data_IF_815418164402
#
_entry.id   IF_815418164402
#
_cell.length_a   1.000
_cell.length_b   1.000
_cell.length_c   1.000
_cell.angle_alpha   90.00
_cell.angle_beta   90.00
_cell.angle_gamma   90.00
#
_symmetry.space_group_name_H-M   'P 1'
#
loop_
_entity.id
_entity.type
_entity.pdbx_description
1 polymer ?
#
# COMPACT_ATOMS: atom_id res chain seq x y z
N UNK A 1 -13.43 -36.98 -21.72
CA UNK A 1 -12.95 -35.91 -22.12
C UNK A 1 -13.08 -34.47 -22.22
N UNK A 2 -14.62 -34.40 -21.81
CA UNK A 2 -15.20 -33.72 -21.46
C UNK A 2 -15.17 -32.60 -20.01
N UNK A 3 -14.41 -33.50 -18.94
CA UNK A 3 -14.45 -33.12 -17.65
C UNK A 3 -12.95 -32.56 -17.80
N UNK A 4 -11.83 -33.09 -18.56
CA UNK A 4 -10.32 -32.16 -19.18
C UNK A 4 -10.64 -31.24 -19.83
N UNK A 5 -11.50 -30.88 -20.72
CA UNK A 5 -11.72 -29.65 -21.00
C UNK A 5 -12.31 -28.31 -20.56
N UNK A 6 -13.44 -29.01 -19.33
CA UNK A 6 -14.05 -28.02 -18.64
C UNK A 6 -12.76 -27.47 -17.55
N UNK A 7 -12.14 -28.34 -17.17
CA UNK A 7 -10.86 -27.88 -15.85
C UNK A 7 -9.66 -27.09 -16.57
N UNK A 8 -9.37 -27.63 -17.94
CA UNK A 8 -8.91 -26.89 -18.75
C UNK A 8 -9.31 -25.36 -19.02
N UNK A 9 -10.68 -25.35 -19.03
CA UNK A 9 -11.21 -23.60 -19.43
C UNK A 9 -11.08 -23.04 -17.97
N UNK A 10 -11.55 -23.74 -17.09
CA UNK A 10 -11.37 -22.83 -15.56
C UNK A 10 -10.29 -22.53 -14.94
N UNK A 11 -9.25 -23.80 -15.39
CA UNK A 11 -7.85 -23.44 -15.26
C UNK A 11 -7.05 -22.40 -16.03
N UNK A 12 -7.72 -22.23 -17.64
CA UNK A 12 -7.20 -20.88 -18.34
C UNK A 12 -7.62 -19.74 -18.26
N UNK A 13 -9.03 -19.64 -17.41
CA UNK A 13 -9.78 -18.21 -17.24
C UNK A 13 -9.32 -17.87 -16.01
N UNK A 14 -9.17 -18.63 -14.53
CA UNK A 14 -8.72 -18.11 -13.47
C UNK A 14 -6.97 -17.64 -13.48
N UNK A 15 -5.99 -18.75 -14.34
CA UNK A 15 -5.08 -18.36 -14.56
C UNK A 15 -4.24 -17.42 -15.52
N UNK A 16 -5.26 -16.84 -16.53
CA UNK A 16 -5.06 -15.76 -17.13
C UNK A 16 -5.78 -14.97 -17.61
N UNK A 17 -7.25 -15.31 -17.77
CA UNK A 17 -8.34 -14.54 -18.38
C UNK A 17 -9.09 -14.10 -17.33
N UNK A 18 -8.88 -14.14 -16.10
CA UNK A 18 -9.34 -13.03 -15.07
C UNK A 18 -8.56 -12.52 -14.70
N UNK A 19 -7.24 -12.62 -14.14
CA UNK A 19 -5.99 -11.14 -13.72
C UNK A 19 -5.71 -10.90 -14.83
N UNK A 20 -5.98 -10.68 -15.84
CA UNK A 20 -5.69 -10.44 -17.33
C UNK A 20 -6.64 -8.93 -17.45
N UNK A 21 -7.97 -9.75 -16.99
CA UNK A 21 -8.84 -8.72 -17.43
C UNK A 21 -9.50 -7.57 -15.96
N UNK A 22 -9.14 -8.42 -14.52
CA UNK A 22 -8.83 -7.55 -14.05
C UNK A 22 -7.85 -6.75 -13.33
N UNK A 23 -6.68 -6.62 -14.34
CA UNK A 23 -5.57 -6.06 -14.51
C UNK A 23 -5.77 -4.86 -15.52
N UNK A 24 -6.79 -4.99 -16.32
CA UNK A 24 -6.72 -4.03 -17.19
C UNK A 24 -7.95 -3.31 -16.82
N UNK A 25 -8.89 -3.75 -16.53
CA UNK A 25 -10.14 -2.75 -16.04
C UNK A 25 -9.70 -2.24 -14.59
N UNK A 26 -8.96 -2.78 -13.52
CA UNK A 26 -9.20 -2.26 -12.32
C UNK A 26 -7.76 -1.37 -12.14
N UNK A 27 -6.43 -2.25 -12.95
CA UNK A 27 -5.10 -1.61 -12.41
C UNK A 27 -4.81 -2.08 -11.04
N UNK A 28 -5.10 -3.64 -10.45
CA UNK A 28 -4.41 -4.01 -9.78
C UNK A 28 -3.71 -4.45 -9.74
N UNK A 29 -2.26 -3.62 -8.66
CA UNK A 29 -0.85 -3.65 -8.70
C UNK A 29 -0.22 -3.99 -9.93
N UNK A 30 -0.49 -3.20 -10.67
CA UNK A 30 -0.17 -2.24 -11.96
C UNK A 30 -0.03 -0.96 -12.28
N UNK A 31 0.69 -0.37 -13.08
CA UNK A 31 0.70 0.76 -13.27
C UNK A 31 0.61 0.67 -14.79
N UNK A 32 -1.06 1.47 -15.23
CA UNK A 32 -1.18 2.17 -16.73
C UNK A 32 -1.43 3.60 -16.79
N UNK A 33 -1.79 4.03 -15.64
CA UNK A 33 -1.62 5.46 -16.05
C UNK A 33 -1.39 6.50 -14.75
N UNK A 34 -0.84 7.47 -15.38
CA UNK A 34 -0.44 8.78 -13.80
C UNK A 34 -1.73 9.62 -14.12
N UNK A 35 -1.07 10.70 -12.65
CA UNK A 35 -2.13 11.59 -12.41
C UNK A 35 -1.34 12.70 -12.58
N UNK A 36 -1.32 13.37 -13.40
CA UNK A 36 -0.07 14.62 -13.51
C UNK A 36 -1.15 15.76 -14.33
N UNK A 37 -0.67 16.86 -14.83
CA UNK A 37 -0.95 18.04 -14.96
C UNK A 37 -0.72 17.99 -16.42
N UNK A 38 0.94 17.56 -17.35
CA UNK A 38 1.63 17.82 -18.14
C UNK A 38 2.47 16.67 -18.40
N UNK A 39 2.82 15.89 -18.04
CA UNK A 39 3.62 14.47 -18.44
C UNK A 39 2.99 13.52 -18.99
N UNK A 40 3.48 13.02 -19.86
CA UNK A 40 2.86 11.75 -20.66
C UNK A 40 4.25 11.16 -20.45
N UNK A 41 4.14 9.54 -20.41
CA UNK A 41 5.47 9.03 -20.52
C UNK A 41 4.64 7.67 -21.70
N UNK A 42 6.26 7.76 -22.28
CA UNK A 42 6.66 7.03 -23.81
C UNK A 42 6.93 5.72 -22.98
N UNK A 43 6.65 4.74 -23.99
CA UNK A 43 7.22 3.47 -23.35
C UNK A 43 7.25 2.23 -24.46
N UNK A 44 8.69 1.99 -24.76
CA UNK A 44 8.63 1.20 -26.29
C UNK A 44 9.31 -0.29 -25.57
N UNK A 45 8.66 -1.01 -26.32
CA UNK A 45 8.97 -2.48 -26.05
C UNK A 45 9.77 -3.04 -27.68
N UNK A 46 10.14 -4.53 -27.35
CA UNK A 46 10.72 -5.46 -28.32
C UNK A 46 12.15 -5.18 -28.40
N UNK A 47 12.53 -4.09 -28.33
CA UNK A 47 13.92 -3.75 -28.52
C UNK A 47 14.69 -4.26 -27.70
N UNK A 48 16.22 -3.97 -27.57
CA UNK A 48 16.86 -2.74 -28.39
C UNK A 48 17.08 -3.27 -30.14
N UNK A 49 16.82 -2.71 -31.32
CA UNK A 49 16.87 -2.82 -32.37
C UNK A 49 18.23 -2.26 -33.06
N UNK A 50 19.53 -2.70 -33.62
CA UNK A 50 20.17 -1.99 -33.87
C UNK A 50 20.36 -0.92 -35.45
N UNK A 51 18.72 -0.89 -36.06
CA UNK A 51 18.78 -0.32 -36.87
C UNK A 51 17.81 1.32 -36.62
N UNK A 52 16.70 0.09 -35.68
CA UNK A 52 15.81 1.76 -34.96
C UNK A 52 15.94 2.20 -34.21
N UNK A 53 16.56 1.40 -33.13
CA UNK A 53 16.48 2.30 -31.66
C UNK A 53 17.69 3.42 -31.64
N UNK A 54 18.75 3.32 -32.65
CA UNK A 54 19.73 4.66 -32.06
C UNK A 54 18.59 5.53 -32.68
N UNK A 55 17.86 5.39 -34.15
CA UNK A 55 17.51 6.62 -34.56
C UNK A 55 15.82 6.80 -34.31
N UNK A 56 15.27 6.15 -33.04
CA UNK A 56 14.55 6.20 -32.00
C UNK A 56 15.22 7.08 -30.52
N UNK A 57 16.80 6.78 -30.46
CA UNK A 57 16.84 7.64 -29.36
C UNK A 57 17.35 8.83 -29.71
N UNK A 58 17.70 8.86 -30.75
CA UNK A 58 18.16 10.49 -31.60
C UNK A 58 17.12 11.19 -31.56
N UNK A 59 16.12 10.90 -31.88
CA UNK A 59 14.93 11.62 -32.53
C UNK A 59 14.15 12.17 -30.41
N UNK A 60 14.49 11.21 -29.72
CA UNK A 60 14.13 11.69 -28.52
C UNK A 60 14.66 12.79 -27.35
N UNK A 61 16.45 12.67 -28.43
CA UNK A 61 17.17 13.66 -27.71
C UNK A 61 16.80 14.70 -28.16
N UNK A 62 16.57 15.23 -29.62
CA UNK A 62 16.46 16.14 -30.34
C UNK A 62 15.25 17.27 -29.75
N UNK A 63 14.17 16.13 -28.82
CA UNK A 63 12.98 16.64 -28.53
C UNK A 63 13.57 16.66 -26.85
N UNK A 64 14.24 16.68 -26.80
CA UNK A 64 14.45 16.78 -24.75
C UNK A 64 13.70 15.42 -24.61
N UNK A 65 13.69 14.27 -24.65
CA UNK A 65 12.21 13.78 -24.40
C UNK A 65 12.47 12.11 -23.75
N UNK A 66 12.66 12.08 -22.66
CA UNK A 66 12.79 10.69 -22.11
C UNK A 66 11.46 9.66 -21.77
N UNK A 67 12.24 8.48 -21.94
CA UNK A 67 11.42 7.39 -22.04
C UNK A 67 11.51 6.17 -21.50
N UNK A 68 10.94 5.02 -20.95
CA UNK A 68 11.33 3.87 -20.73
C UNK A 68 11.28 2.85 -21.61
N UNK A 69 12.38 1.75 -21.56
CA UNK A 69 12.31 0.90 -22.57
C UNK A 69 12.12 -0.39 -22.10
N UNK A 70 11.34 -1.13 -22.30
CA UNK A 70 10.86 -2.42 -21.86
C UNK A 70 11.49 -3.54 -22.92
N UNK A 71 13.18 -4.07 -22.63
CA UNK A 71 13.57 -4.77 -23.35
C UNK A 71 13.74 -6.24 -23.59
N UNK A 72 13.70 -7.02 -24.81
CA UNK A 72 13.97 -8.89 -24.95
C UNK A 72 15.25 -8.72 -24.43
N UNK A 73 15.64 -9.60 -23.55
CA UNK A 73 16.44 -10.04 -23.23
C UNK A 73 17.82 -10.34 -23.87
N UNK A 74 17.24 -11.66 -25.10
CA UNK A 74 18.05 -11.71 -26.06
C UNK A 74 18.71 -11.04 -27.08
N UNK A 75 17.65 -9.46 -27.17
CA UNK A 75 18.25 -8.46 -28.22
C UNK A 75 19.15 -7.71 -27.28
N UNK A 76 18.78 -7.53 -26.12
CA UNK A 76 19.86 -6.48 -25.39
C UNK A 76 21.41 -7.22 -24.90
N UNK A 77 21.30 -8.27 -25.12
CA UNK A 77 22.60 -9.30 -25.08
C UNK A 77 23.30 -8.97 -26.25
N UNK A 78 23.31 -9.00 -27.34
CA UNK A 78 24.16 -8.92 -28.53
C UNK A 78 23.74 -7.47 -28.91
N UNK A 79 23.16 -6.48 -28.10
CA UNK A 79 23.44 -4.76 -27.96
C UNK A 79 23.45 -4.11 -26.51
N UNK A 80 24.37 -4.55 -26.07
CA UNK A 80 24.77 -3.96 -24.42
C UNK A 80 25.13 -2.15 -24.92
N UNK A 81 25.71 -1.74 -25.70
CA UNK A 81 26.00 -0.63 -26.21
C UNK A 81 24.92 -0.20 -26.17
N UNK A 82 23.58 -0.49 -27.04
CA UNK A 82 22.73 0.91 -26.73
C UNK A 82 21.78 0.72 -25.39
N UNK A 83 22.13 -0.70 -24.76
CA UNK A 83 21.29 -0.08 -23.51
C UNK A 83 22.53 0.62 -22.65
N UNK A 84 23.63 0.73 -22.40
CA UNK A 84 24.48 1.89 -22.00
C UNK A 84 23.78 3.31 -23.16
N UNK A 85 23.94 3.62 -23.77
CA UNK A 85 23.34 4.81 -24.27
C UNK A 85 22.31 5.19 -24.03
N UNK A 86 20.98 4.08 -23.59
CA UNK A 86 19.79 4.38 -22.95
C UNK A 86 19.79 5.01 -21.97
N UNK A 87 20.70 4.14 -20.82
CA UNK A 87 20.52 5.06 -19.54
C UNK A 87 21.59 6.39 -19.40
N UNK A 88 22.67 6.54 -20.17
CA UNK A 88 23.49 7.72 -20.61
C UNK A 88 22.71 8.92 -20.49
N UNK A 89 21.95 8.57 -21.65
CA UNK A 89 20.83 9.13 -22.35
C UNK A 89 19.84 9.71 -21.38
N UNK A 90 19.61 9.09 -20.11
CA UNK A 90 18.94 9.09 -19.04
C UNK A 90 17.37 8.25 -19.33
N UNK A 91 17.09 7.52 -20.03
CA UNK A 91 16.19 6.66 -20.05
C UNK A 91 15.68 5.63 -18.96
N UNK A 92 15.34 4.92 -18.89
CA UNK A 92 14.48 4.05 -18.09
C UNK A 92 14.61 2.29 -18.75
N UNK A 93 15.07 1.68 -18.31
CA UNK A 93 15.26 0.25 -19.06
C UNK A 93 14.52 -0.98 -18.19
N UNK A 94 13.41 -1.62 -18.38
CA UNK A 94 12.39 -2.48 -17.80
C UNK A 94 13.05 -3.61 -18.44
N UNK A 95 12.27 -4.36 -18.14
CA UNK A 95 12.25 -6.34 -18.23
C UNK A 95 11.25 -6.05 -19.47
N UNK A 96 11.12 -7.11 -20.49
CA UNK A 96 10.20 -7.83 -21.52
C UNK A 96 10.56 -8.93 -21.96
N UNK A 97 10.97 -9.87 -20.66
CA UNK A 97 11.34 -11.32 -20.90
C UNK A 97 12.65 -10.97 -21.47
N UNK A 98 13.01 -12.53 -21.59
CA UNK A 98 14.33 -12.76 -22.39
C UNK A 98 14.01 -13.00 -23.96
N UNK A 99 13.07 -13.69 -23.64
CA UNK A 99 12.43 -14.09 -25.42
C UNK A 99 10.94 -13.94 -25.45
N UNK A 100 10.58 -13.04 -26.37
CA UNK A 100 9.34 -12.39 -26.83
C UNK A 100 8.01 -13.18 -26.54
N UNK A 101 7.85 -14.19 -25.73
CA UNK A 101 6.84 -15.60 -25.70
C UNK A 101 6.07 -15.20 -24.46
N UNK A 102 4.87 -15.26 -25.16
CA UNK A 102 3.61 -14.96 -23.88
C UNK A 102 3.85 -16.04 -22.41
N UNK A 103 3.50 -15.48 -21.36
CA UNK A 103 3.68 -16.20 -20.23
C UNK A 103 3.05 -17.34 -19.98
N UNK A 104 1.24 -16.89 -20.79
CA UNK A 104 0.68 -17.85 -20.84
C UNK A 104 0.49 -19.07 -20.80
N UNK A 105 1.48 -19.27 -22.16
CA UNK A 105 2.08 -20.92 -22.71
C UNK A 105 3.42 -21.23 -21.73
N UNK A 106 4.28 -20.54 -20.87
CA UNK A 106 5.14 -20.81 -19.98
C UNK A 106 5.06 -21.48 -18.57
N UNK A 107 5.70 -22.24 -18.26
CA UNK A 107 5.89 -22.63 -16.81
C UNK A 107 5.87 -21.69 -16.05
N UNK A 108 5.92 -21.21 -14.83
CA UNK A 108 6.05 -20.27 -13.74
C UNK A 108 7.81 -20.20 -13.66
N UNK A 109 8.10 -21.78 -13.93
CA UNK A 109 9.62 -21.68 -13.35
C UNK A 109 10.49 -21.01 -14.81
N UNK A 110 10.02 -21.34 -15.65
CA UNK A 110 10.07 -20.16 -17.25
C UNK A 110 10.35 -19.09 -17.12
N UNK A 111 9.26 -18.85 -16.70
CA UNK A 111 9.39 -17.35 -16.52
C UNK A 111 9.73 -16.22 -15.58
N UNK A 112 10.06 -17.04 -14.45
CA UNK A 112 11.20 -16.52 -13.69
C UNK A 112 12.40 -16.70 -14.33
N UNK A 113 13.25 -17.35 -15.25
CA UNK A 113 14.36 -17.83 -15.32
C UNK A 113 14.10 -16.75 -16.74
N UNK A 114 13.46 -16.29 -17.68
CA UNK A 114 13.36 -15.35 -18.90
C UNK A 114 13.29 -13.59 -18.35
N UNK A 115 12.79 -13.75 -16.84
CA UNK A 115 12.98 -12.17 -16.10
C UNK A 115 14.46 -12.40 -15.30
N UNK A 116 14.89 -13.04 -14.85
CA UNK A 116 16.33 -13.32 -14.44
C UNK A 116 17.77 -12.66 -15.19
N UNK A 117 17.61 -13.72 -16.36
CA UNK A 117 18.41 -13.38 -17.46
C UNK A 117 18.29 -12.09 -17.93
N UNK A 118 17.05 -11.40 -17.85
CA UNK A 118 17.24 -10.29 -19.08
C UNK A 118 17.45 -9.12 -18.04
N UNK A 119 17.43 -9.10 -16.26
CA UNK A 119 17.78 -8.10 -15.74
C UNK A 119 19.34 -8.48 -15.18
N UNK A 120 20.29 -9.41 -15.12
CA UNK A 120 21.19 -9.88 -15.63
C UNK A 120 22.05 -8.85 -16.86
N UNK A 121 21.31 -9.45 -17.55
CA UNK A 121 22.34 -8.30 -18.91
C UNK A 121 21.70 -7.08 -18.74
N UNK A 122 20.80 -6.83 -18.24
CA UNK A 122 20.53 -5.18 -18.21
C UNK A 122 21.83 -4.54 -17.03
N UNK A 123 21.91 -5.24 -16.04
CA UNK A 123 22.48 -5.14 -14.70
C UNK A 123 24.46 -4.96 -15.09
N UNK A 124 24.49 -6.04 -16.01
CA UNK A 124 26.33 -6.10 -16.59
C UNK A 124 26.16 -4.87 -17.51
N UNK A 125 25.01 -4.20 -18.20
CA UNK A 125 25.28 -3.83 -19.69
C UNK A 125 25.41 -2.35 -18.75
N UNK A 126 24.63 -1.97 -18.27
CA UNK A 126 24.45 -0.72 -17.41
C UNK A 126 24.65 0.07 -15.83
N UNK A 127 24.93 -1.10 -15.08
CA UNK A 127 25.00 -1.16 -14.05
C UNK A 127 24.06 -0.88 -12.80
N UNK A 128 22.90 -0.90 -13.65
CA UNK A 128 21.97 -0.63 -12.63
C UNK A 128 20.84 -1.67 -12.75
N UNK A 129 20.02 -2.12 -11.78
CA UNK A 129 19.37 -3.24 -11.48
C UNK A 129 17.52 -3.27 -11.81
N UNK A 130 17.28 -3.75 -12.96
CA UNK A 130 15.86 -3.20 -13.74
C UNK A 130 14.81 -3.31 -12.40
N UNK A 131 13.92 -2.64 -12.25
CA UNK A 131 12.95 -2.67 -11.15
C UNK A 131 11.35 -2.69 -11.46
N UNK A 132 11.03 -2.21 -13.10
CA UNK A 132 10.33 -2.42 -14.19
C UNK A 132 10.50 -3.65 -15.23
N UNK A 133 8.67 -4.08 -14.77
CA UNK A 133 8.92 -5.49 -15.96
C UNK A 133 7.55 -5.09 -16.80
N UNK A 134 7.22 -5.30 -17.87
CA UNK A 134 5.98 -5.55 -18.87
C UNK A 134 6.04 -6.79 -19.34
N UNK A 135 5.23 -7.69 -19.08
CA UNK A 135 5.03 -9.07 -19.48
C UNK A 135 4.33 -9.23 -21.81
N UNK A 136 5.00 -9.78 -22.56
CA UNK A 136 5.13 -9.92 -23.38
C UNK A 136 3.25 -9.72 -23.60
N UNK A 137 2.86 -9.22 -25.03
CA UNK A 137 1.53 -9.05 -25.26
C UNK A 137 0.38 -8.62 -24.09
N UNK A 138 0.76 -7.81 -23.04
CA UNK A 138 0.23 -7.39 -21.39
C UNK A 138 -0.62 -8.64 -21.04
N UNK A 139 -0.41 -9.84 -21.47
CA UNK A 139 -1.11 -11.36 -20.56
C UNK A 139 -0.08 -10.70 -19.41
N UNK A 140 -1.24 -11.11 -18.33
CA UNK A 140 -0.80 -10.94 -16.94
C UNK A 140 -1.33 -11.95 -16.78
N UNK A 141 -0.73 -13.10 -16.05
CA UNK A 141 -0.91 -14.48 -14.93
C UNK A 141 -1.29 -14.45 -13.71
N UNK A 142 -1.51 -15.18 -12.90
CA UNK A 142 -1.57 -15.03 -11.07
C UNK A 142 -0.23 -15.16 -10.96
N UNK A 143 0.34 -16.31 -10.78
CA UNK A 143 1.94 -15.94 -10.82
C UNK A 143 2.86 -14.51 -11.30
N UNK A 144 2.48 -13.75 -12.05
CA UNK A 144 2.84 -12.39 -12.26
C UNK A 144 2.93 -11.33 -10.95
N UNK A 145 1.84 -12.10 -10.29
CA UNK A 145 1.47 -11.53 -8.86
C UNK A 145 1.91 -12.41 -8.00
N UNK A 146 2.16 -12.91 -7.60
CA UNK A 146 2.75 -14.18 -6.69
C UNK A 146 4.03 -13.49 -6.51
N UNK A 147 5.01 -13.09 -7.58
CA UNK A 147 6.26 -11.90 -7.09
C UNK A 147 5.94 -10.92 -6.06
N UNK A 148 5.81 -11.01 -5.16
CA UNK A 148 5.75 -9.99 -3.79
C UNK A 148 6.84 -9.04 -3.78
N UNK A 149 7.29 -8.20 -4.91
CA UNK A 149 8.03 -7.38 -4.43
C UNK A 149 9.03 -6.54 -5.57
N UNK A 150 9.34 -7.70 -5.86
CA UNK A 150 10.69 -7.75 -7.12
C UNK A 150 10.81 -6.71 -7.96
N UNK A 151 9.74 -6.65 -8.77
CA UNK A 151 9.11 -5.49 -10.17
C UNK A 151 8.18 -4.59 -10.00
N UNK A 152 7.57 -4.05 -10.12
CA UNK A 152 6.40 -3.23 -10.76
C UNK A 152 6.11 -3.64 -12.21
N UNK A 153 5.13 -3.78 -12.22
CA UNK A 153 4.20 -4.17 -13.55
C UNK A 153 3.65 -3.07 -14.27
N UNK A 154 4.08 -2.51 -15.10
CA UNK A 154 3.85 -1.17 -16.21
C UNK A 154 2.97 -1.85 -17.12
N UNK A 155 1.68 -1.31 -17.44
CA UNK A 155 1.14 -1.85 -19.00
C UNK A 155 0.76 -0.06 -18.99
N UNK A 156 -0.24 -0.08 -20.08
CA UNK A 156 -0.68 0.96 -21.06
C UNK A 156 -1.97 1.55 -20.85
N UNK A 157 -1.89 3.03 -21.27
CA UNK A 157 -3.71 3.69 -21.41
C UNK A 157 -3.51 3.85 -23.09
N UNK A 158 -2.59 3.62 -23.73
CA UNK A 158 -2.56 3.82 -24.98
C UNK A 158 -2.00 3.12 -25.70
N UNK A 159 -2.34 2.49 -26.62
CA UNK A 159 -2.31 1.52 -27.83
C UNK A 159 -2.04 1.41 -28.90
N UNK A 160 -1.69 1.56 -30.21
CA UNK A 160 -2.03 2.40 -31.33
C UNK A 160 -2.11 1.31 -32.72
N UNK A 161 -1.16 -0.30 -32.35
CA UNK A 161 -1.05 -0.89 -33.52
C UNK A 161 0.50 -0.27 -34.64
N UNK A 162 1.14 -0.14 -33.76
CA UNK A 162 2.14 0.73 -34.76
C UNK A 162 2.93 -0.38 -35.09
N UNK A 163 3.26 -1.80 -34.14
CA UNK A 163 3.59 -3.11 -35.02
C UNK A 163 3.19 -3.67 -36.36
N UNK A 164 2.34 -3.04 -36.77
CA UNK A 164 1.87 -3.19 -37.93
C UNK A 164 2.21 -2.26 -39.41
N UNK A 165 2.51 -2.54 -40.51
CA UNK A 165 2.76 -1.81 -41.15
C UNK A 165 1.72 -1.13 -41.84
N UNK A 166 1.14 0.16 -41.85
CA UNK A 166 -0.25 0.85 -42.68
C UNK A 166 -0.12 1.14 -43.59
N UNK A 167 -1.00 0.91 -44.98
CA UNK A 167 -0.84 1.69 -45.98
C UNK A 167 -1.16 3.34 -46.06
N UNK A 168 -2.28 3.40 -44.77
CA UNK A 168 -2.26 4.81 -44.53
C UNK A 168 -1.39 5.21 -43.47
N UNK A 169 -0.34 6.03 -43.50
CA UNK A 169 0.58 6.48 -42.96
C UNK A 169 0.32 7.48 -41.91
N UNK A 170 -1.25 8.04 -42.50
CA UNK A 170 -1.55 9.27 -41.12
C UNK A 170 -2.45 8.70 -40.12
N UNK A 171 -2.62 7.02 -40.26
CA UNK A 171 -3.59 6.26 -39.31
C UNK A 171 -2.82 6.06 -38.08
N UNK A 172 -1.68 5.89 -37.67
CA UNK A 172 -1.06 6.33 -36.29
C UNK A 172 -1.30 7.29 -36.08
N UNK A 173 -0.64 8.28 -36.55
CA UNK A 173 -0.14 9.60 -36.59
C UNK A 173 -2.28 10.65 -35.58
N UNK A 174 -3.02 10.14 -36.35
CA UNK A 174 -4.39 10.43 -35.81
C UNK A 174 -4.57 9.71 -34.47
N UNK A 175 -4.58 8.05 -34.17
CA UNK A 175 -4.87 7.99 -33.24
C UNK A 175 -3.75 7.73 -32.26
N UNK A 176 -2.68 8.46 -31.93
CA UNK A 176 -1.69 9.10 -31.41
C UNK A 176 -1.52 10.36 -30.91
N UNK A 177 -2.49 11.59 -31.41
CA UNK A 177 -2.66 12.84 -31.04
C UNK A 177 -4.14 12.78 -29.83
N UNK A 178 -4.75 11.47 -30.06
CA UNK A 178 -6.11 11.66 -29.66
C UNK A 178 -6.16 11.24 -28.17
N UNK A 179 -4.35 10.89 -27.82
CA UNK A 179 -4.04 10.19 -26.98
C UNK A 179 -2.95 11.14 -26.13
N UNK A 180 -2.63 12.07 -26.83
CA UNK A 180 -1.90 13.13 -26.39
C UNK A 180 -2.61 14.16 -24.84
N UNK A 181 -2.68 13.57 -24.17
CA UNK A 181 -3.41 14.21 -22.82
C UNK A 181 -2.35 13.39 -21.58
N UNK A 182 -2.13 14.27 -20.31
CA UNK A 182 -1.90 14.34 -19.14
C UNK A 182 -2.11 13.13 -18.74
N UNK A 183 -0.60 12.15 -18.11
CA UNK A 183 -0.90 11.04 -16.84
C UNK A 183 -0.51 9.50 -18.14
N UNK A 184 -0.81 10.05 -19.51
CA UNK A 184 -0.97 8.60 -20.55
C UNK A 184 0.21 7.64 -19.84
N UNK A 185 0.21 6.72 -20.29
CA UNK A 185 1.26 5.67 -20.68
C UNK A 185 1.35 5.27 -21.91
N UNK A 186 1.97 5.47 -23.05
CA UNK A 186 2.12 5.47 -24.56
C UNK A 186 3.04 4.03 -24.61
N UNK A 187 2.04 3.28 -25.03
CA UNK A 187 3.16 1.88 -25.47
C UNK A 187 3.21 2.06 -27.07
N UNK A 188 4.68 1.92 -27.48
CA UNK A 188 5.16 1.94 -28.97
C UNK A 188 6.29 0.65 -28.84
N UNK A 189 6.54 0.14 -29.72
CA UNK A 189 7.72 -0.67 -30.81
C UNK A 189 8.70 -0.09 -31.51
N UNK A 190 9.82 -0.30 -30.70
CA UNK A 190 11.16 -0.22 -31.28
C UNK A 190 11.89 -0.95 -32.26
N UNK A 191 11.40 -2.52 -32.41
CA UNK A 191 11.87 -3.57 -33.34
C UNK A 191 10.60 -4.05 -33.70
N UNK A 192 11.16 -4.63 -35.07
CA UNK A 192 10.02 -4.80 -36.03
C UNK A 192 10.32 -6.81 -35.78
N UNK A 193 11.17 -7.22 -35.34
CA UNK A 193 11.93 -8.96 -35.24
C UNK A 193 11.18 -9.90 -34.29
N UNK A 194 10.19 -9.20 -33.92
CA UNK A 194 9.54 -9.80 -33.14
C UNK A 194 7.85 -10.51 -33.55
N UNK A 195 7.82 -11.60 -33.29
CA UNK A 195 6.45 -12.28 -33.64
C UNK A 195 5.39 -11.86 -33.59
N UNK A 196 4.79 -11.24 -34.50
CA UNK A 196 3.55 -10.60 -35.06
C UNK A 196 3.42 -9.02 -35.11
N UNK A 197 4.80 -8.62 -35.22
CA UNK A 197 5.24 -7.11 -36.42
C UNK A 197 5.93 -7.15 -37.25
N UNK A 198 5.21 -6.44 -37.98
CA UNK A 198 6.67 -6.40 -39.69
C UNK A 198 7.37 -5.55 -39.82
N UNK A 199 8.46 -5.79 -39.96
CA UNK A 199 9.57 -5.40 -40.13
C UNK A 199 9.83 -3.87 -40.00
N UNK A 200 8.92 -3.25 -41.64
CA UNK A 200 8.95 -1.99 -41.37
C UNK A 200 8.33 -1.23 -40.68
N UNK A 201 7.59 -1.84 -39.55
CA UNK A 201 6.42 -0.96 -38.87
C UNK A 201 7.10 -0.03 -37.93
N UNK A 202 8.19 -0.16 -36.82
CA UNK A 202 9.17 0.72 -36.31
C UNK A 202 9.52 2.22 -37.35
N UNK A 203 9.65 2.41 -38.61
CA UNK A 203 9.89 3.54 -39.30
C UNK A 203 8.93 4.30 -39.55
N UNK A 204 7.57 3.59 -39.86
CA UNK A 204 6.38 4.30 -39.84
C UNK A 204 6.18 4.89 -38.22
N UNK A 205 6.13 4.38 -36.99
CA UNK A 205 6.36 4.44 -35.78
C UNK A 205 6.90 5.78 -35.28
N UNK A 206 8.17 5.33 -36.19
CA UNK A 206 9.07 7.37 -35.94
C UNK A 206 8.72 8.23 -36.56
N UNK A 207 8.22 8.36 -37.66
CA UNK A 207 7.29 9.07 -38.16
C UNK A 207 6.39 9.72 -37.84
N UNK A 208 5.37 8.90 -36.85
CA UNK A 208 4.29 9.12 -36.23
C UNK A 208 4.79 9.72 -35.48
N UNK A 209 5.80 9.28 -34.35
CA UNK A 209 6.10 9.55 -33.46
C UNK A 209 6.49 11.27 -33.50
N UNK A 210 7.38 11.46 -34.06
CA UNK A 210 8.10 12.72 -34.18
C UNK A 210 7.32 13.91 -34.45
N UNK A 211 5.78 13.75 -35.56
CA UNK A 211 4.65 14.50 -35.01
C UNK A 211 4.10 14.70 -33.39
N UNK A 212 3.84 13.68 -33.40
CA UNK A 212 3.32 13.31 -31.21
C UNK A 212 4.24 14.38 -30.67
N UNK A 213 5.19 14.01 -31.10
CA UNK A 213 6.25 14.82 -29.86
C UNK A 213 6.60 16.40 -30.58
N UNK A 214 6.15 16.88 -31.70
CA UNK A 214 6.37 18.40 -32.15
C UNK A 214 4.88 18.81 -31.34
N UNK A 215 3.93 18.18 -31.41
CA UNK A 215 2.36 18.61 -31.30
C UNK A 215 1.98 18.61 -29.47
N UNK A 216 2.95 17.66 -28.97
CA UNK A 216 3.26 17.69 -27.62
C UNK A 216 4.04 18.67 -27.04
N UNK A 217 4.88 19.03 -27.68
CA UNK A 217 6.05 20.05 -26.91
C UNK A 217 5.09 21.34 -27.53
N UNK A 218 4.43 21.56 -28.51
CA UNK A 218 3.52 23.07 -28.70
C UNK A 218 2.57 23.12 -27.49
N UNK A 219 1.92 21.91 -26.96
CA UNK A 219 1.33 22.01 -26.43
C UNK A 219 1.65 22.02 -24.97
N UNK A 220 2.60 22.26 -24.45
CA UNK A 220 3.18 22.53 -23.26
C UNK A 220 3.61 21.06 -22.52
N UNK A 221 3.32 19.74 -23.02
CA UNK A 221 3.57 18.51 -22.69
C UNK A 221 4.97 18.35 -22.31
N UNK A 222 5.20 17.50 -21.25
CA UNK A 222 7.01 16.86 -21.20
C UNK A 222 6.69 15.31 -21.30
N UNK A 223 7.68 15.00 -22.12
CA UNK A 223 7.66 13.59 -22.13
C UNK A 223 8.46 13.18 -20.89
N UNK A 224 7.90 12.33 -20.20
CA UNK A 224 9.14 11.63 -19.14
C UNK A 224 8.74 9.99 -18.83
N UNK A 225 9.84 9.53 -18.20
CA UNK A 225 10.22 8.38 -17.69
C UNK A 225 8.82 7.55 -16.93
N UNK A 226 8.53 6.19 -16.92
CA UNK A 226 7.65 5.52 -16.06
C UNK A 226 7.99 5.83 -14.54
N UNK A 227 8.76 6.11 -13.91
CA UNK A 227 9.34 6.46 -12.57
C UNK A 227 9.27 8.09 -12.34
N UNK A 228 9.46 8.43 -13.45
CA UNK A 228 9.26 10.01 -12.80
C UNK A 228 7.66 10.62 -12.86
N UNK A 229 6.49 9.57 -14.10
CA UNK A 229 5.31 9.77 -14.04
C UNK A 229 4.70 8.84 -12.55
N UNK A 230 5.16 8.05 -11.66
CA UNK A 230 4.80 7.18 -10.52
C UNK A 230 5.27 8.10 -9.59
N UNK A 231 6.08 8.65 -9.74
CA UNK A 231 6.32 9.82 -8.92
C UNK A 231 5.49 11.12 -8.71
N UNK A 232 5.41 11.91 -9.53
CA UNK A 232 3.97 12.69 -9.80
C UNK A 232 3.10 12.22 -9.58
N UNK A 233 2.41 11.06 -10.20
CA UNK A 233 1.01 10.44 -9.52
C UNK A 233 0.98 10.04 -8.40
N UNK A 234 1.89 9.81 -7.07
CA UNK A 234 1.91 9.61 -5.85
C UNK A 234 1.90 11.60 -5.03
N UNK A 235 2.68 12.12 -5.93
CA UNK A 235 2.42 13.40 -4.68
C UNK A 235 1.14 14.08 -5.12
N UNK A 236 0.57 13.66 -6.54
CA UNK A 236 -1.02 14.52 -7.03
C UNK A 236 -1.80 13.92 -6.34
N UNK A 237 -1.96 12.63 -6.16
CA UNK A 237 -2.75 11.87 -5.20
C UNK A 237 -2.91 12.40 -3.87
N UNK A 238 -1.96 12.76 -3.20
CA UNK A 238 -1.64 13.39 -1.85
C UNK A 238 -1.90 14.56 -1.60
N UNK A 239 -1.90 15.37 -2.67
CA UNK A 239 -2.61 16.68 -3.19
C UNK A 239 -4.20 16.79 -3.25
N UNK A 240 -4.65 15.34 -3.82
CA UNK A 240 -6.27 15.49 -4.07
C UNK A 240 -6.45 14.07 -3.24
N UNK A 241 -6.93 14.25 -2.29
CA UNK A 241 -7.65 12.42 -2.12
C UNK A 241 -8.85 12.50 -2.93
N UNK A 242 -9.17 11.42 -3.28
CA UNK A 242 -10.48 11.09 -4.04
C UNK A 242 -11.01 11.48 -3.05
N UNK A 243 -12.34 11.94 -3.62
CA UNK A 243 -13.65 12.08 -2.94
C UNK A 243 -14.05 11.01 -2.96
N UNK A 244 -14.25 9.71 -3.01
CA UNK A 244 -14.17 7.89 -2.47
C UNK A 244 -13.59 7.66 -1.77
N UNK A 245 -12.99 8.38 -1.33
CA UNK A 245 -12.02 8.19 0.06
C UNK A 245 -12.48 8.87 1.24
N UNK A 246 -13.14 9.86 0.75
CA UNK A 246 -13.58 10.87 1.78
C UNK A 246 -15.23 10.17 1.84
N UNK A 247 -15.99 9.79 1.08
CA UNK A 247 -17.14 8.93 1.34
C UNK A 247 -16.70 7.62 2.02
N UNK A 248 -15.82 6.85 1.57
CA UNK A 248 -15.85 5.59 2.37
C UNK A 248 -15.45 5.90 3.57
N UNK A 249 -14.48 7.34 3.91
CA UNK A 249 -14.04 7.36 5.23
C UNK A 249 -15.37 7.78 6.24
N UNK A 250 -16.20 8.58 5.28
CA UNK A 250 -17.74 9.00 5.82
C UNK A 250 -18.71 8.05 6.58
N UNK A 251 -18.81 7.43 5.51
CA UNK A 251 -19.62 5.69 5.69
C UNK A 251 -18.31 4.77 6.69
N UNK A 252 -17.49 5.14 6.62
CA UNK A 252 -17.04 4.12 8.20
C UNK A 252 -16.88 5.01 9.34
N UNK A 253 -17.23 6.05 9.43
CA UNK A 253 -17.36 6.98 10.75
C UNK A 253 -18.58 6.80 10.89
N UNK A 254 -19.83 6.69 10.21
CA UNK A 254 -21.08 6.22 10.13
C UNK A 254 -21.30 4.85 10.62
N UNK A 255 -20.50 3.88 9.98
CA UNK A 255 -20.64 2.50 10.77
C UNK A 255 -20.15 2.41 12.30
N UNK A 256 -19.13 3.33 12.04
CA UNK A 256 -18.59 3.04 13.80
C UNK A 256 -20.12 3.58 15.00
N UNK A 257 -20.63 5.30 14.49
CA UNK A 257 -21.34 5.48 15.60
C UNK A 257 -22.78 4.43 15.23
N UNK A 258 -23.01 3.65 14.16
CA UNK A 258 -23.97 2.78 14.65
C UNK A 258 -23.82 1.73 15.04
N UNK A 259 -22.50 1.36 15.12
CA UNK A 259 -22.01 0.18 15.95
C UNK A 259 -21.83 0.70 17.73
N UNK A 260 -21.71 1.85 17.75
CA UNK A 260 -21.73 2.36 19.73
C UNK A 260 -22.96 2.15 19.59
N UNK A 261 -23.94 2.87 18.62
CA UNK A 261 -25.12 2.68 19.20
C UNK A 261 -25.77 0.94 19.35
N UNK A 262 -25.79 0.28 18.77
CA UNK A 262 -25.91 -0.99 18.71
C UNK A 262 -25.41 -1.73 19.69
N UNK A 263 -24.37 -1.60 19.88
CA UNK A 263 -23.59 -2.06 21.39
C UNK A 263 -23.23 -1.43 22.83
N UNK A 264 -24.27 -0.59 22.74
CA UNK A 264 -24.14 0.39 24.40
C UNK A 264 -22.17 0.30 24.82
N UNK A 265 -21.51 0.72 24.08
CA UNK A 265 -19.80 0.85 24.27
C UNK A 265 -19.73 2.39 25.37
N UNK A 266 -19.24 1.18 26.30
CA UNK A 266 -19.11 2.84 27.33
C UNK A 266 -17.52 3.51 27.34
N UNK A 267 -17.27 4.81 27.05
CA UNK A 267 -16.36 5.85 26.45
C UNK A 267 -15.18 5.58 27.70
N UNK A 268 -14.28 5.41 27.50
CA UNK A 268 -12.92 5.84 28.62
C UNK A 268 -12.45 7.05 28.03
N UNK A 269 -12.34 8.49 28.60
CA UNK A 269 -11.44 9.37 28.45
C UNK A 269 -10.42 9.38 28.42
N UNK A 270 -9.66 9.63 27.94
CA UNK A 270 -8.02 10.07 27.92
C UNK A 270 -7.48 11.36 29.12
N UNK A 271 -6.88 11.67 29.60
CA UNK A 271 -6.32 12.55 30.71
C UNK A 271 -6.26 13.92 29.30
N UNK A 272 -6.81 15.10 29.86
CA UNK A 272 -7.03 16.22 28.91
C UNK A 272 -8.21 16.25 27.62
N UNK A 273 -9.38 16.50 28.03
CA UNK A 273 -10.27 16.78 27.99
C UNK A 273 -11.02 16.33 25.94
N UNK A 274 -10.48 15.32 26.00
CA UNK A 274 -10.56 14.91 24.57
C UNK A 274 -11.77 13.56 24.25
N UNK A 275 -11.42 13.41 22.99
CA UNK A 275 -11.93 12.32 22.81
C UNK A 275 -11.83 10.79 23.21
N UNK A 276 -12.69 9.64 23.17
CA UNK A 276 -12.44 8.63 23.71
C UNK A 276 -10.95 7.98 23.55
N UNK A 277 -10.03 7.51 23.93
CA UNK A 277 -8.74 6.39 23.58
C UNK A 277 -9.66 4.96 23.77
N UNK A 278 -10.21 4.23 24.68
CA UNK A 278 -10.99 2.90 24.40
C UNK A 278 -12.37 3.10 24.95
N UNK A 279 -12.64 1.77 24.86
CA UNK A 279 -13.85 1.55 24.76
C UNK A 279 -14.11 0.12 25.74
N UNK A 280 -15.09 -0.39 26.14
CA UNK A 280 -15.17 -1.48 27.13
C UNK A 280 -16.68 -1.59 27.00
N UNK A 281 -17.46 -2.75 26.95
CA UNK A 281 -18.46 -3.60 27.34
C UNK A 281 -18.16 -4.98 28.24
N UNK A 282 -19.07 -5.13 29.16
CA UNK A 282 -19.56 -6.73 28.93
C UNK A 282 -19.25 -7.75 27.87
N UNK A 283 -18.81 -8.82 27.69
CA UNK A 283 -19.08 -10.06 27.21
C UNK A 283 -19.30 -11.26 27.47
N UNK A 284 -20.24 -12.49 27.09
CA UNK A 284 -20.00 -13.75 27.60
C UNK A 284 -19.26 -14.07 27.02
N UNK A 285 -18.16 -15.11 27.60
CA UNK A 285 -16.70 -15.64 26.64
C UNK A 285 -17.66 -17.03 25.99
N UNK A 286 -17.40 -16.94 24.64
CA UNK A 286 -17.36 -18.09 23.96
C UNK A 286 -16.89 -18.92 22.86
N UNK A 287 -15.25 -18.95 23.67
CA UNK A 287 -14.03 -19.67 22.96
C UNK A 287 -13.67 -20.85 23.79
N UNK A 288 -12.66 -21.62 23.52
CA UNK A 288 -12.35 -22.58 24.41
C UNK A 288 -11.92 -22.13 25.71
N UNK A 289 -11.35 -23.12 26.22
CA UNK A 289 -11.25 -23.00 28.02
C UNK A 289 -10.22 -22.72 27.71
N UNK A 290 -9.51 -22.10 28.61
CA UNK A 290 -8.34 -20.94 28.77
C UNK A 290 -7.97 -21.12 30.05
N UNK A 291 -6.79 -21.02 30.52
CA UNK A 291 -5.76 -21.08 31.44
C UNK A 291 -4.66 -19.63 31.31
N UNK A 292 -4.78 -19.34 32.41
CA UNK A 292 -4.44 -18.07 32.31
C UNK A 292 -2.96 -17.68 34.11
N UNK A 293 -2.29 -17.41 33.27
CA UNK A 293 -0.55 -17.52 34.15
C UNK A 293 -1.01 -17.81 35.81
N UNK A 294 -2.24 -16.84 36.27
CA UNK A 294 -2.34 -17.13 37.72
C UNK A 294 -3.61 -19.01 38.27
N UNK A 295 -3.33 -19.21 37.11
CA UNK A 295 -4.45 -20.77 37.57
C UNK A 295 -5.77 -20.10 37.13
N UNK A 296 -6.17 -18.80 36.98
CA UNK A 296 -7.63 -18.34 36.44
C UNK A 296 -7.81 -19.15 35.10
N UNK A 297 -9.22 -20.06 35.51
CA UNK A 297 -9.53 -20.71 34.26
C UNK A 297 -11.19 -19.76 33.52
N UNK A 298 -10.62 -19.88 31.93
CA UNK A 298 -12.15 -18.73 31.56
C UNK A 298 -12.85 -19.98 31.15
N UNK A 299 -14.32 -19.96 31.45
CA UNK A 299 -15.11 -21.11 30.33
C UNK A 299 -15.82 -20.36 29.97
N UNK A 300 -16.22 -21.50 28.51
CA UNK A 300 -18.03 -20.73 27.90
C UNK A 300 -18.75 -20.03 29.06
N UNK A 301 -19.39 -19.36 28.42
CA UNK A 301 -20.80 -18.10 29.82
C UNK A 301 -19.64 -17.35 30.87
N UNK A 302 -18.37 -17.06 30.89
CA UNK A 302 -17.96 -15.97 31.97
C UNK A 302 -18.04 -14.98 31.31
N UNK A 303 -18.23 -14.25 32.38
CA UNK A 303 -18.31 -12.47 31.85
C UNK A 303 -16.14 -12.04 31.83
N UNK A 304 -16.27 -11.44 30.43
CA UNK A 304 -15.12 -10.62 30.24
C UNK A 304 -15.20 -9.36 29.95
N UNK A 305 -14.82 -8.33 30.40
CA UNK A 305 -14.70 -6.88 29.61
C UNK A 305 -14.24 -6.93 28.31
N UNK A 306 -14.21 -6.80 27.34
CA UNK A 306 -13.68 -6.35 26.14
C UNK A 306 -13.64 -5.03 26.00
N UNK A 307 -12.03 -5.05 25.28
CA UNK A 307 -11.58 -3.72 25.30
C UNK A 307 -11.47 -3.62 23.86
N UNK A 308 -11.88 -2.21 23.35
CA UNK A 308 -12.06 -1.52 21.62
C UNK A 308 -11.33 -0.48 21.52
N UNK A 309 -10.79 -0.29 20.63
CA UNK A 309 -9.43 0.79 20.46
C UNK A 309 -10.70 1.54 19.76
N UNK A 310 -10.61 3.50 19.65
CA UNK A 310 -11.05 3.92 19.12
C UNK A 310 -10.66 4.41 17.40
N UNK A 311 -11.31 3.92 16.82
CA UNK A 311 -10.83 4.35 14.75
C UNK A 311 -10.22 5.76 14.90
N UNK A 312 -10.68 6.62 15.57
CA UNK A 312 -10.13 8.02 15.45
C UNK A 312 -8.84 8.04 16.06
N UNK A 313 -8.18 7.44 17.22
CA UNK A 313 -6.40 6.92 17.90
C UNK A 313 -6.21 6.40 16.97
N UNK A 314 -6.85 5.12 15.99
CA UNK A 314 -5.47 4.39 15.25
C UNK A 314 -5.47 5.11 13.78
N UNK A 315 -6.75 6.10 13.23
CA UNK A 315 -6.27 7.41 12.37
C UNK A 315 -5.30 8.24 12.64
N UNK A 316 -5.35 8.62 13.83
CA UNK A 316 -4.33 9.33 14.28
C UNK A 316 -2.96 9.18 13.90
N UNK A 317 -2.91 7.99 14.77
CA UNK A 317 -1.56 7.48 14.88
C UNK A 317 -0.80 6.70 13.76
N UNK A 318 -1.76 6.57 12.45
CA UNK A 318 -1.59 6.00 11.21
C UNK A 318 -1.19 7.16 10.97
N UNK A 319 -1.99 8.41 10.73
CA UNK A 319 -2.03 9.91 10.08
C UNK A 319 -0.50 10.58 10.28
N UNK A 320 0.32 10.25 11.70
CA UNK A 320 1.41 10.94 12.09
C UNK A 320 2.47 10.30 12.07
N UNK A 321 2.34 8.94 11.56
CA UNK A 321 3.67 8.24 11.64
C UNK A 321 4.14 7.47 10.57
N UNK A 322 5.08 7.64 9.56
CA UNK A 322 5.42 7.42 8.72
C UNK A 322 5.75 6.05 8.33
N UNK A 323 5.86 4.94 9.44
CA UNK A 323 6.47 3.47 9.19
C UNK A 323 5.41 2.48 10.38
N UNK A 324 5.04 1.47 9.04
CA UNK A 324 3.82 0.64 10.18
C UNK A 324 4.37 0.11 11.67
N UNK A 325 5.60 0.51 11.81
CA UNK A 325 6.77 -0.11 13.21
C UNK A 325 6.52 1.19 14.51
N UNK A 326 6.59 2.13 13.64
CA UNK A 326 6.04 3.78 14.71
C UNK A 326 4.85 3.36 14.88
N UNK A 327 3.72 3.41 13.71
CA UNK A 327 2.45 3.53 14.65
C UNK A 327 2.37 2.65 15.33
N UNK A 328 2.90 1.19 15.46
CA UNK A 328 2.57 -0.14 16.16
C UNK A 328 3.28 0.26 17.73
N UNK A 329 4.76 1.15 17.89
CA UNK A 329 4.93 2.04 18.83
C UNK A 329 4.69 2.79 19.48
N UNK A 330 3.73 3.53 18.85
CA UNK A 330 2.65 4.33 19.41
C UNK A 330 1.51 4.26 20.38
N UNK A 331 1.14 2.59 18.97
CA UNK A 331 -0.55 2.04 19.96
C UNK A 331 0.03 1.35 21.11
N UNK A 332 1.20 1.08 21.18
CA UNK A 332 1.71 0.93 22.48
C UNK A 332 1.94 1.53 23.84
N UNK A 333 2.59 2.54 23.29
CA UNK A 333 2.45 3.52 24.10
C UNK A 333 0.95 4.45 25.23
N UNK A 334 0.30 4.87 23.85
CA UNK A 334 -1.02 4.61 24.13
C UNK A 334 -1.75 3.98 24.91
N UNK A 335 -1.35 2.57 24.76
CA UNK A 335 -2.19 1.37 25.66
C UNK A 335 -1.50 1.30 26.69
N UNK A 336 -0.23 1.44 27.19
CA UNK A 336 0.27 1.63 27.86
C UNK A 336 0.22 2.53 29.14
N UNK A 337 -0.43 3.98 29.00
CA UNK A 337 -0.85 4.73 29.48
C UNK A 337 -2.80 4.63 29.61
N UNK A 338 -3.58 4.07 28.83
CA UNK A 338 -4.30 3.73 29.28
C UNK A 338 -4.80 2.60 30.18
N UNK A 339 -4.16 1.59 29.89
CA UNK A 339 -4.67 0.65 30.76
C UNK A 339 -4.86 0.93 32.43
N UNK A 340 -3.82 1.72 32.97
CA UNK A 340 -4.36 1.76 34.62
C UNK A 340 -5.54 2.45 34.43
N UNK A 341 -5.98 3.38 33.47
CA UNK A 341 -7.65 3.96 33.75
C UNK A 341 -8.44 2.66 32.97
N UNK A 342 -8.14 2.64 32.14
CA UNK A 342 -9.41 0.97 32.17
C UNK A 342 -9.36 0.22 32.94
N UNK A 343 -8.81 -0.50 33.45
CA UNK A 343 -8.04 -1.49 34.63
C UNK A 343 -9.34 -0.70 35.78
N UNK A 344 -9.07 0.54 36.07
CA UNK A 344 -9.75 1.28 37.24
C UNK A 344 -11.06 1.37 36.73
N UNK A 345 -11.90 1.56 35.73
CA UNK A 345 -13.03 2.02 35.21
C UNK A 345 -13.77 0.77 35.53
N UNK A 346 -13.24 -0.46 34.97
CA UNK A 346 -13.59 -1.62 34.97
C UNK A 346 -13.77 -2.22 36.37
N UNK A 347 -12.42 -2.06 36.91
CA UNK A 347 -13.01 -2.72 38.49
C UNK A 347 -13.89 -1.78 39.50
N UNK A 348 -14.12 -0.81 39.00
CA UNK A 348 -15.21 0.27 39.70
C UNK A 348 -16.40 0.57 39.39
N UNK A 349 -16.66 0.02 38.22
CA UNK A 349 -17.78 -0.04 37.72
C UNK A 349 -18.60 -1.71 38.19
N UNK A 350 -19.61 -1.60 39.12
CA UNK A 350 -21.21 -2.15 39.31
C UNK A 350 -21.02 -3.73 38.33
N UNK A 351 -21.49 -3.31 37.58
CA UNK A 351 -21.96 -3.84 36.32
C UNK A 351 -20.95 -5.07 35.82
N UNK A 352 -19.60 -4.22 36.52
CA UNK A 352 -18.46 -5.40 35.73
C UNK A 352 -18.00 -6.14 37.18
N UNK A 353 -18.36 -6.54 38.28
CA UNK A 353 -17.80 -6.83 39.58
C UNK A 353 -17.62 -8.46 39.46
N UNK A 354 -18.10 -9.53 38.60
CA UNK A 354 -18.19 -10.28 38.14
C UNK A 354 -17.36 -10.65 36.97
N UNK A 355 -16.63 -9.46 36.57
CA UNK A 355 -15.71 -9.97 35.25
C UNK A 355 -14.25 -10.54 35.82
N UNK A 356 -13.72 -11.57 35.08
CA UNK A 356 -13.21 -12.56 35.42
C UNK A 356 -11.14 -11.74 34.64
N UNK A 357 -11.54 -10.92 34.06
CA UNK A 357 -10.64 -10.65 32.67
C UNK A 357 -10.43 -9.78 31.65
N UNK A 358 -10.20 -9.22 31.59
CA UNK A 358 -10.00 -7.96 29.82
C UNK A 358 -9.60 -8.90 29.03
N UNK A 359 -10.34 -8.93 28.08
CA UNK A 359 -10.35 -9.41 26.57
C UNK A 359 -10.20 -8.56 25.63
N UNK A 360 -9.84 -8.88 24.21
CA UNK A 360 -9.64 -8.16 23.02
C UNK A 360 -8.91 -9.19 22.23
N UNK A 361 -9.13 -8.55 21.00
CA UNK A 361 -8.59 -9.74 19.71
C UNK A 361 -7.59 -8.56 19.30
N UNK A 362 -6.61 -8.71 18.47
CA UNK A 362 -5.31 -8.02 18.25
C UNK A 362 -4.38 -8.85 16.80
N UNK A 363 -3.98 -8.21 16.05
CA UNK A 363 -3.23 -8.41 15.23
C UNK A 363 -2.06 -7.91 15.62
N UNK A 364 -1.94 -6.86 16.61
CA UNK A 364 -0.38 -6.31 16.80
C UNK A 364 -0.26 -7.28 18.19
N UNK A 365 0.38 -8.55 18.44
CA UNK A 365 0.84 -9.17 19.00
C UNK A 365 2.46 -9.09 19.50
N UNK A 366 3.23 -8.64 18.81
CA UNK A 366 4.39 -8.14 19.66
C UNK A 366 4.80 -7.16 20.67
N UNK A 367 4.86 -7.34 21.48
CA UNK A 367 4.88 -6.21 22.68
C UNK A 367 3.85 -5.89 23.60
N UNK A 368 3.00 -7.20 22.89
CA UNK A 368 1.82 -6.62 23.92
C UNK A 368 1.95 -7.66 24.92
N UNK A 369 2.92 -8.64 25.18
CA UNK A 369 3.66 -9.52 25.97
C UNK A 369 4.25 -8.05 27.59
N UNK A 370 4.74 -7.35 27.27
CA UNK A 370 5.17 -6.56 27.63
C UNK A 370 4.03 -5.35 28.57
N UNK A 371 2.93 -5.97 28.26
CA UNK A 371 1.78 -4.88 28.48
C UNK A 371 0.97 -5.67 30.02
N UNK A 372 1.67 -7.06 30.04
CA UNK A 372 0.93 -7.89 30.59
C UNK A 372 -0.25 -9.39 30.09
N UNK A 373 -0.52 -8.89 28.75
CA UNK A 373 -1.62 -9.37 28.55
C UNK A 373 -1.03 -11.06 27.99
N UNK A 374 -1.80 -11.89 27.95
CA UNK A 374 -1.52 -13.31 27.94
C UNK A 374 -2.06 -13.54 26.61
N UNK A 375 -1.53 -14.14 25.03
CA UNK A 375 -1.82 -14.51 24.32
C UNK A 375 -2.36 -15.80 23.51
N UNK A 376 -3.29 -15.84 23.21
CA UNK A 376 -4.21 -17.60 23.19
C UNK A 376 -4.70 -17.24 21.17
N UNK A 377 -4.73 -18.51 20.83
CA UNK A 377 -4.88 -18.67 19.33
C UNK A 377 -6.65 -17.88 19.02
N UNK A 378 -7.12 -17.25 18.29
CA UNK A 378 -8.48 -17.14 17.59
C UNK A 378 -9.26 -18.84 17.49
N UNK A 379 -10.37 -19.25 17.50
CA UNK A 379 -10.71 -20.55 17.11
C UNK A 379 -10.89 -20.26 15.48
N UNK A 380 -11.12 -21.03 14.71
CA UNK A 380 -11.53 -21.04 13.31
C UNK A 380 -12.77 -21.27 13.06
N UNK A 381 -13.74 -20.25 13.79
CA UNK A 381 -15.07 -19.57 13.51
C UNK A 381 -15.14 -18.66 12.40
N UNK A 382 -17.14 -18.15 12.09
CA UNK A 382 -17.10 -17.42 11.21
C UNK A 382 -16.90 -16.06 11.61
N UNK A 383 -16.48 -15.93 13.40
CA UNK A 383 -15.96 -14.94 13.85
C UNK A 383 -14.40 -14.16 13.63
N UNK A 384 -13.90 -15.34 13.64
CA UNK A 384 -12.44 -15.25 13.25
C UNK A 384 -12.18 -15.00 11.62
N UNK A 385 -13.27 -16.13 10.92
CA UNK A 385 -13.21 -14.96 9.24
C UNK A 385 -13.60 -13.46 9.12
N UNK A 386 -14.74 -13.00 9.42
CA UNK A 386 -14.77 -11.61 9.62
C UNK A 386 -14.15 -10.40 9.88
N UNK A 387 -13.80 -11.57 11.06
CA UNK A 387 -12.63 -10.40 11.86
C UNK A 387 -11.39 -10.16 10.79
N UNK A 388 -10.94 -10.98 10.48
CA UNK A 388 -9.80 -11.58 9.53
C UNK A 388 -9.85 -10.16 8.69
N UNK A 389 -11.07 -10.12 7.92
CA UNK A 389 -11.47 -9.52 6.67
C UNK A 389 -11.43 -8.02 6.74
N UNK A 390 -12.27 -7.97 8.16
CA UNK A 390 -11.95 -6.43 8.39
C UNK A 390 -11.06 -5.95 9.22
N UNK A 391 -9.71 -6.62 9.83
CA UNK A 391 -8.81 -6.16 9.87
C UNK A 391 -7.63 -6.20 8.90
N UNK A 392 -7.87 -6.85 7.65
CA UNK A 392 -7.14 -6.45 6.54
C UNK A 392 -7.77 -5.10 5.74
N UNK A 393 -8.89 -4.83 5.94
CA UNK A 393 -9.41 -4.01 5.30
C UNK A 393 -8.69 -2.62 5.97
N UNK A 394 -8.92 -2.36 7.56
CA UNK A 394 -8.62 -1.55 8.06
C UNK A 394 -6.52 -1.17 8.10
N UNK A 395 -6.25 -2.69 8.30
CA UNK A 395 -4.60 -2.39 7.87
C UNK A 395 -4.42 -1.43 6.21
N UNK A 396 -5.13 -2.11 5.40
CA UNK A 396 -5.20 -1.54 3.68
C UNK A 396 -5.40 -0.06 4.06
N UNK A 397 -6.38 0.20 4.89
CA UNK A 397 -6.98 1.74 4.69
C UNK A 397 -5.88 2.53 5.62
N UNK A 398 -5.27 2.01 7.11
CA UNK A 398 -4.08 2.61 7.70
C UNK A 398 -3.04 2.97 7.09
N UNK A 399 -2.56 1.63 6.17
CA UNK A 399 -1.10 1.90 5.56
C UNK A 399 -1.36 2.34 4.22
N UNK A 400 -2.36 3.35 3.50
CA UNK A 400 -2.78 3.80 2.28
C UNK A 400 -2.51 5.35 2.78
N UNK A 401 -1.22 5.64 2.92
CA UNK A 401 -0.66 7.17 3.35
C UNK A 401 0.14 7.59 1.67
N UNK A 402 0.05 8.73 1.99
CA UNK A 402 1.20 9.81 1.31
C UNK A 402 2.41 10.17 1.88
N UNK A 403 3.36 9.78 1.26
CA UNK A 403 4.87 9.68 1.61
C UNK A 403 5.10 11.54 1.48
N UNK A 404 5.37 12.07 2.57
CA UNK A 404 5.97 12.88 2.79
C UNK A 404 7.25 13.08 2.84
N UNK A 405 8.58 13.67 2.24
CA UNK A 405 9.59 13.43 2.09
C UNK A 405 10.39 13.67 4.00
N UNK A 406 11.25 12.59 3.96
CA UNK A 406 12.53 13.10 4.98
C UNK A 406 13.18 12.66 3.80
N UNK A 407 14.52 13.85 3.18
CA UNK A 407 15.60 13.11 2.78
C UNK A 407 16.45 13.61 4.24
N UNK A 408 17.64 12.07 4.45
CA UNK A 408 18.83 12.65 5.21
C UNK A 408 20.03 11.41 4.60
N UNK A 409 20.60 11.55 4.37
CA UNK A 409 21.88 11.01 3.88
C UNK A 409 22.52 10.70 5.28
N UNK A 410 23.34 9.20 5.24
CA UNK A 410 24.71 9.29 5.06
C UNK A 410 24.86 7.50 4.92
N UNK A 411 26.54 7.28 4.38
CA UNK A 411 26.42 5.76 4.79
C UNK A 411 27.13 5.52 5.91
N UNK A 412 27.47 3.97 6.14
CA UNK A 412 28.11 3.52 6.59
C UNK A 412 28.15 2.27 6.31
N UNK A 413 29.39 0.79 6.14
CA UNK A 413 29.88 0.08 5.53
C UNK A 413 29.46 -1.03 6.29
N UNK A 414 29.33 -2.43 5.63
CA UNK A 414 30.07 -4.12 5.64
C UNK A 414 29.79 -4.19 7.45
N UNK A 415 29.80 -5.70 7.38
CA UNK A 415 29.56 -6.72 7.91
C UNK A 415 28.92 -6.97 9.22
N UNK A 416 28.49 -8.35 9.16
CA UNK A 416 28.13 -9.43 9.71
C UNK A 416 27.52 -10.09 8.93
N UNK A 417 28.21 -12.02 9.30
CA UNK A 417 27.66 -13.29 8.90
C UNK A 417 25.78 -13.27 9.18
N UNK A 418 25.23 -14.79 8.54
CA UNK A 418 24.54 -15.50 9.31
C UNK A 418 23.41 -15.88 10.37
N UNK A 419 22.26 -15.95 10.28
CA UNK A 419 21.87 -16.85 10.67
C UNK A 419 19.94 -16.59 10.30
N UNK A 420 19.57 -17.93 10.32
CA UNK A 420 18.21 -17.54 10.93
C UNK A 420 17.24 -17.29 9.52
N UNK A 421 16.43 -18.92 9.01
CA UNK A 421 14.86 -19.30 7.69
C UNK A 421 14.88 -18.61 8.53
N UNK A 422 13.61 -17.36 8.85
CA UNK A 422 12.56 -17.12 10.13
C UNK A 422 11.59 -16.86 8.40
N UNK A 423 10.45 -17.16 8.42
CA UNK A 423 9.43 -17.63 7.60
C UNK A 423 8.97 -16.71 7.89
N UNK A 424 7.91 -16.35 7.02
CA UNK A 424 7.34 -15.04 6.78
C UNK A 424 6.34 -14.70 7.41
N UNK A 425 6.19 -14.60 8.76
CA UNK A 425 4.94 -14.88 9.58
C UNK A 425 3.93 -13.85 9.19
N UNK A 426 2.73 -14.89 8.90
CA UNK A 426 1.53 -14.44 8.15
C UNK A 426 0.93 -13.36 9.63
N UNK A 427 0.68 -12.50 10.01
CA UNK A 427 -0.16 -11.92 10.61
C UNK A 427 -1.51 -12.67 10.92
N UNK A 428 -2.20 -13.42 12.15
CA UNK A 428 -3.65 -13.67 12.39
C UNK A 428 -3.67 -13.13 13.34
N UNK A 429 -4.43 -12.35 13.30
CA UNK A 429 -5.05 -12.53 14.75
C UNK A 429 -5.57 -13.14 15.90
N UNK A 430 -4.63 -12.47 17.66
CA UNK A 430 -4.86 -13.12 18.45
C UNK A 430 -5.56 -13.00 19.59
N UNK A 431 -6.30 -13.51 20.46
CA UNK A 431 -6.91 -13.24 21.32
C UNK A 431 -5.62 -13.11 22.69
N UNK A 432 -6.45 -11.44 23.81
CA UNK A 432 -4.91 -10.62 24.35
C UNK A 432 -6.39 -11.19 25.56
N UNK A 433 -5.70 -11.58 26.78
CA UNK A 433 -6.19 -11.32 28.46
C UNK A 433 -5.39 -10.66 28.98
N UNK A 434 -5.98 -10.31 30.18
CA UNK A 434 -5.68 -9.70 31.34
C UNK A 434 -6.12 -10.05 32.48
N UNK A 435 -5.23 -10.82 33.49
CA UNK A 435 -6.07 -11.06 34.56
C UNK A 435 -6.51 -10.41 35.64
N UNK A 436 -7.53 -10.33 36.12
CA UNK A 436 -8.00 -9.40 37.13
C UNK A 436 -7.22 -8.79 38.15
N UNK A 437 -6.15 -9.94 38.64
CA UNK A 437 -5.20 -9.75 39.51
C UNK A 437 -4.01 -8.99 38.73
N UNK A 438 -3.57 -8.92 37.32
CA UNK A 438 -3.02 -7.75 36.97
C UNK A 438 -3.65 -6.69 36.58
N UNK A 439 -5.19 -6.61 36.11
CA UNK A 439 -5.63 -5.19 36.49
C UNK A 439 -5.68 -4.28 37.63
N UNK A 440 -5.41 -5.11 38.92
CA UNK A 440 -5.44 -4.55 39.93
C UNK A 440 -3.97 -4.33 40.53
N UNK A 441 -2.77 -4.66 39.79
CA UNK A 441 -1.73 -4.34 40.01
C UNK A 441 -1.33 -3.16 39.33
N UNK A 442 -1.88 -2.75 37.97
CA UNK A 442 -1.91 -1.63 37.13
C UNK A 442 -2.51 -0.31 38.05
N UNK A 443 -3.54 -0.19 38.81
CA UNK A 443 -4.19 0.40 39.73
C UNK A 443 -3.28 0.79 41.01
N UNK A 444 -2.78 0.05 41.57
CA UNK A 444 -2.20 -0.11 42.18
C UNK A 444 -0.25 0.66 42.50
N UNK A 445 0.04 0.50 41.09
CA UNK A 445 1.43 0.78 40.97
C UNK A 445 1.14 2.67 40.45
N UNK A 446 0.00 3.24 40.09
CA UNK A 446 -0.43 4.35 39.94
C UNK A 446 -0.87 5.20 41.40
N UNK A 447 -1.05 4.59 42.46
CA UNK A 447 -1.60 5.64 43.51
C UNK A 447 -0.34 6.67 44.09
N UNK A 448 -0.21 7.82 44.51
CA UNK A 448 0.42 8.60 44.84
C UNK A 448 0.09 8.34 46.59
N UNK A 449 1.20 8.02 47.35
CA UNK A 449 1.14 7.55 48.41
C UNK A 449 0.49 9.09 48.83
N UNK A 450 -0.51 8.87 50.38
CA UNK A 450 -1.29 10.32 51.01
C UNK A 450 -0.38 11.13 51.52
N UNK A 451 -0.36 11.70 50.94
CA UNK A 451 -0.10 13.16 51.26
C UNK A 451 -0.64 13.52 52.84
N UNK A 452 0.79 13.73 53.64
CA UNK A 452 -0.18 13.97 55.42
C UNK A 452 -0.62 15.37 55.27
N UNK A 453 -1.38 15.27 55.82
CA UNK A 453 -2.91 16.77 56.03
C UNK A 453 -1.37 17.77 56.52
N UNK A 454 -1.83 18.84 56.21
CA UNK A 454 -1.03 20.25 56.62
C UNK A 454 -2.32 21.17 56.83
N UNK A 455 -2.34 21.81 57.94
CA UNK A 455 -3.05 22.52 58.77
C UNK A 455 -3.48 23.61 58.28
N UNK A 456 -4.94 24.32 58.44
CA UNK A 456 -5.43 25.33 57.66
C UNK A 456 -4.63 27.01 58.61
N UNK A 457 -4.42 27.73 57.72
CA UNK A 457 -3.89 29.29 58.22
C UNK A 457 -3.79 29.91 56.84
N UNK A 458 -4.63 30.56 56.62
CA UNK A 458 -4.28 31.67 56.53
C UNK A 458 -5.67 32.67 55.42
N UNK A 459 -6.65 33.49 56.12
CA UNK A 459 -7.59 34.46 55.50
C UNK A 459 -6.90 35.33 54.78
N UNK A 460 -8.12 35.93 54.38
CA UNK A 460 -8.03 37.00 52.96
C UNK A 460 -7.71 38.29 52.73
N UNK A 461 -7.44 39.26 51.72
CA UNK A 461 -7.46 40.40 51.29
C UNK A 461 -8.15 40.84 50.36
N UNK A 462 -9.51 41.70 50.84
CA UNK A 462 -10.84 41.72 49.93
C UNK A 462 -10.25 42.99 49.36
N UNK A 463 -11.44 43.07 47.93
CA UNK A 463 -11.48 44.77 47.44
C UNK A 463 -10.58 45.62 46.54
N UNK A 464 -11.22 45.46 44.83
CA UNK A 464 -12.56 46.65 45.40
C UNK A 464 -12.84 46.34 43.49
N UNK A 465 -14.08 46.67 43.13
CA UNK A 465 -14.76 46.51 41.73
C UNK A 465 -13.92 48.02 40.97
N UNK A 466 -13.94 47.66 39.24
CA UNK A 466 -14.72 48.58 38.94
C UNK A 466 -15.28 48.22 37.74
N UNK A 467 -15.90 48.69 36.74
CA UNK A 467 -17.50 48.20 36.25
C UNK A 467 -17.14 48.90 34.23
N UNK A 468 -17.23 48.14 33.60
CA UNK A 468 -17.50 48.87 31.90
C UNK A 468 -18.11 47.92 31.52
N UNK A 469 -19.38 47.55 31.51
CA UNK A 469 -20.09 47.62 30.05
C UNK A 469 -19.92 46.99 28.35
N UNK A 470 -20.27 45.88 28.43
CA UNK A 470 -20.33 45.78 26.67
C UNK A 470 -21.06 46.70 25.71
N UNK A 471 -20.58 46.38 24.55
CA UNK A 471 -21.72 46.08 23.77
C UNK A 471 -21.65 44.96 22.58
N UNK A 472 -22.33 44.14 22.75
CA UNK A 472 -22.94 43.28 21.27
C UNK A 472 -22.59 43.64 19.88
N UNK A 473 -22.21 43.11 19.03
CA UNK A 473 -22.85 42.96 17.47
C UNK A 473 -22.25 41.36 17.57
N UNK A 474 -22.58 40.35 16.62
CA UNK A 474 -23.55 39.93 15.22
C UNK A 474 -23.24 40.02 14.02
N UNK A 475 -22.93 39.10 13.50
CA UNK A 475 -22.44 38.55 11.98
C UNK A 475 -21.94 39.45 10.62
N UNK A 476 -20.85 38.58 10.42
CA UNK A 476 -21.07 37.75 8.87
C UNK A 476 -20.21 36.55 9.18
#
# INVERSE_FOLDING_TARGET
>A
MENLLVWGFYFLSLYAFIPGLVSRMFGFRVFKKGLSEKEISLTFDDGPDPQYTPKLLDLLARHGARATFFVVGAHAERHPELLKRMKDEGHTIGIHNYVHKANWIMRPKAVKKQISLTAEVIERSTGETPVFYRPPWGIVNLFDFSKKGQYKIVLWSGIFGDWRAHEDSNRLKRRLLKKLKPGEVVLLHDCGLTLGADANAPAQMLEALQYYLEEGTRKGYRFVTVPELIELTEKNKARRPSWWNRLFAAAWLQYENLFHLVFRLKPIAGKEGGKPILHYRQVSYNGPEIELKEGVRITKGDKLAEIHLDNALLRQAAMRSSSPVTVMIRLIREMESALPVVSRAVLNDPKMSSVKALYGVSMIHKGTDKLGFQLFDLPENLFAKGSRIYLKILFRVLSAKPKLKLKLKQKQTSSTKKTGRGGANVMYPRMLFLSRMDMESFVNMTTPAPRKAESPNELPLAATAEEAALPTTILS
#
